data_IF_829091167084
#
_entry.id   IF_829091167084
#
_cell.length_a   1.000
_cell.length_b   1.000
_cell.length_c   1.000
_cell.angle_alpha   90.00
_cell.angle_beta   90.00
_cell.angle_gamma   90.00
#
_symmetry.space_group_name_H-M   'P 1'
#
loop_
_entity.id
_entity.type
_entity.pdbx_description
1 polymer ?
#
# COMPACT_ATOMS: atom_id res chain seq x y z
N UNK A 1 3.99 2.28 -0.37
CA UNK A 1 2.73 1.74 -0.20
C UNK A 1 3.56 0.19 -0.65
N UNK A 2 2.43 -0.65 0.38
CA UNK A 2 2.92 -1.93 0.35
C UNK A 2 1.99 -2.95 0.00
N UNK A 3 1.79 -3.44 -0.38
CA UNK A 3 0.61 -4.59 -0.67
C UNK A 3 0.56 -5.72 -0.69
N UNK A 4 0.13 -6.14 -0.12
CA UNK A 4 0.70 -8.27 -0.15
C UNK A 4 -0.92 -9.03 -0.43
N UNK A 5 -0.74 -9.58 -0.82
CA UNK A 5 -2.05 -10.44 -1.61
C UNK A 5 -1.27 -11.72 -1.96
N UNK A 6 -2.43 -12.69 -1.29
CA UNK A 6 -1.65 -14.23 -1.14
C UNK A 6 -2.43 -15.13 -0.34
N UNK A 7 -2.32 -16.33 -0.16
CA UNK A 7 -2.72 -17.30 1.01
C UNK A 7 -1.48 -16.95 2.23
N UNK A 8 -2.35 -17.07 2.97
CA UNK A 8 -1.92 -17.09 4.19
C UNK A 8 -2.49 -18.06 5.71
N UNK A 9 -1.81 -18.11 6.86
CA UNK A 9 -2.47 -17.98 7.59
C UNK A 9 -1.76 -17.24 9.30
N UNK A 10 -2.24 -17.23 10.31
CA UNK A 10 -1.65 -16.48 11.64
C UNK A 10 0.19 -16.62 11.02
N UNK A 11 0.39 -14.91 11.13
CA UNK A 11 1.33 -14.69 11.47
C UNK A 11 2.14 -14.96 9.87
N UNK A 12 1.92 -15.22 9.13
CA UNK A 12 2.97 -14.95 7.62
C UNK A 12 1.80 -15.06 6.41
N UNK A 13 2.52 -14.76 5.21
CA UNK A 13 2.15 -15.04 3.88
C UNK A 13 2.73 -15.95 3.24
N UNK A 14 2.52 -16.80 2.35
CA UNK A 14 2.91 -17.67 1.42
C UNK A 14 3.49 -16.53 0.49
N UNK A 15 4.88 -16.90 -0.01
CA UNK A 15 5.79 -16.25 -1.05
C UNK A 15 5.92 -17.54 -1.62
N UNK A 16 5.64 -17.67 -3.23
CA UNK A 16 5.74 -18.81 -4.16
C UNK A 16 5.34 -19.98 -3.50
N UNK A 17 5.45 -21.02 -3.76
CA UNK A 17 5.32 -22.35 -3.34
C UNK A 17 5.99 -23.20 -1.79
N UNK A 18 7.60 -22.17 -1.89
CA UNK A 18 8.06 -22.51 -0.99
C UNK A 18 8.82 -21.95 0.44
N UNK A 19 8.34 -20.55 -0.01
CA UNK A 19 9.08 -19.29 0.65
C UNK A 19 7.65 -18.69 1.87
N UNK A 20 8.02 -18.81 3.11
CA UNK A 20 6.73 -17.49 3.51
C UNK A 20 7.50 -16.77 4.37
N UNK A 21 6.52 -15.34 4.20
CA UNK A 21 7.11 -13.94 4.69
C UNK A 21 6.55 -14.03 6.26
N UNK A 22 7.22 -13.71 7.13
CA UNK A 22 6.34 -13.89 8.28
C UNK A 22 6.07 -12.31 8.80
N UNK A 23 5.20 -12.29 10.31
CA UNK A 23 4.69 -11.01 10.54
C UNK A 23 5.53 -10.25 11.31
N UNK A 24 7.08 -11.25 11.80
CA UNK A 24 8.19 -11.19 12.49
C UNK A 24 9.29 -10.50 11.40
N UNK A 25 9.49 -10.79 10.41
CA UNK A 25 10.26 -10.98 9.35
C UNK A 25 9.81 -9.29 8.62
N UNK A 26 8.73 -8.95 8.80
CA UNK A 26 7.92 -7.88 7.75
C UNK A 26 8.24 -6.71 8.79
N UNK A 27 7.72 -6.93 10.19
CA UNK A 27 8.31 -5.79 11.19
C UNK A 27 9.67 -5.56 11.26
N UNK A 28 10.36 -6.24 11.20
CA UNK A 28 12.12 -6.40 11.29
C UNK A 28 12.42 -5.44 10.15
N UNK A 29 11.87 -5.49 8.91
CA UNK A 29 12.67 -5.05 7.57
C UNK A 29 11.39 -3.59 7.41
N UNK A 30 10.52 -3.44 8.18
CA UNK A 30 9.98 -1.76 8.36
C UNK A 30 10.48 -1.37 9.32
N UNK A 31 11.05 -1.96 10.98
CA UNK A 31 11.73 -1.22 11.49
C UNK A 31 13.36 -1.01 11.19
N UNK A 32 14.13 -1.83 10.45
CA UNK A 32 15.52 -1.46 9.64
C UNK A 32 14.99 0.00 8.54
N UNK A 33 14.18 -0.32 8.01
CA UNK A 33 13.72 1.47 6.69
C UNK A 33 13.84 2.17 7.95
N UNK A 34 13.22 2.25 8.89
CA UNK A 34 12.59 3.47 9.58
C UNK A 34 13.83 4.56 10.59
N UNK A 35 14.60 3.45 10.59
CA UNK A 35 15.99 3.22 11.11
C UNK A 35 17.31 3.86 10.31
N UNK A 36 17.49 3.45 8.80
CA UNK A 36 17.70 4.32 7.83
C UNK A 36 16.78 5.40 7.20
N UNK A 37 16.41 5.89 7.37
CA UNK A 37 15.09 6.75 7.36
C UNK A 37 14.67 6.62 5.90
N UNK A 38 14.18 5.12 5.25
CA UNK A 38 13.80 5.32 4.40
C UNK A 38 12.03 5.31 3.80
N UNK A 39 11.77 5.71 4.85
CA UNK A 39 10.28 6.23 4.73
C UNK A 39 9.35 7.18 5.52
N UNK A 40 8.81 8.06 5.03
CA UNK A 40 7.94 9.16 5.60
C UNK A 40 7.06 8.21 6.41
N UNK A 41 5.70 7.95 5.67
CA UNK A 41 4.74 7.35 6.11
C UNK A 41 4.65 5.90 5.02
N UNK A 42 4.57 4.61 5.69
CA UNK A 42 4.11 3.78 4.84
C UNK A 42 2.70 3.33 5.37
N UNK A 43 2.14 2.60 4.16
CA UNK A 43 0.85 1.98 4.19
C UNK A 43 0.37 0.15 3.53
N UNK A 44 0.56 -0.40 4.56
CA UNK A 44 0.71 -1.81 4.47
C UNK A 44 -0.75 -2.25 4.01
N UNK A 45 -1.12 -3.27 3.01
CA UNK A 45 -2.43 -3.47 3.38
C UNK A 45 -2.00 -5.49 2.65
N UNK A 46 -2.86 -5.59 3.92
CA UNK A 46 -2.19 -7.39 3.90
C UNK A 46 -3.88 -8.15 3.22
N UNK A 47 -3.96 -8.52 1.84
CA UNK A 47 -4.74 -9.21 1.62
C UNK A 47 -4.76 -10.46 1.62
N UNK A 48 -5.55 -11.47 2.41
CA UNK A 48 -5.26 -12.75 2.87
C UNK A 48 -6.20 -13.56 3.60
N UNK A 49 -6.55 -14.66 3.69
CA UNK A 49 -7.18 -15.13 5.51
C UNK A 49 -6.60 -14.55 6.62
N UNK A 50 -7.17 -14.51 7.47
CA UNK A 50 -6.20 -14.06 8.84
C UNK A 50 -5.20 -12.95 8.62
N UNK A 51 -5.06 -11.96 7.94
CA UNK A 51 -3.94 -11.12 7.03
C UNK A 51 -4.06 -10.04 8.25
N UNK A 52 -4.96 -9.58 9.09
CA UNK A 52 -4.64 -8.98 10.19
C UNK A 52 -3.57 -9.55 11.36
N UNK A 53 -3.24 -10.56 11.58
CA UNK A 53 -2.08 -11.10 11.94
C UNK A 53 -0.36 -10.74 11.76
N UNK A 54 -0.60 -10.11 10.68
CA UNK A 54 0.65 -10.00 9.73
C UNK A 54 1.31 -8.04 10.30
N UNK A 55 0.29 -8.07 10.77
CA UNK A 55 0.48 -6.42 11.27
C UNK A 55 0.82 -6.16 12.78
N UNK A 56 0.64 -7.05 14.03
CA UNK A 56 0.84 -7.34 15.34
C UNK A 56 2.03 -7.18 15.90
N UNK A 57 2.97 -7.73 15.08
CA UNK A 57 4.43 -7.01 15.28
C UNK A 57 5.31 -5.83 14.83
N UNK A 58 4.13 -5.42 14.19
CA UNK A 58 4.92 -3.54 13.74
C UNK A 58 4.27 -3.40 14.99
N UNK A 59 5.79 -2.30 15.00
CA UNK A 59 5.80 -0.98 16.12
C UNK A 59 6.89 0.08 15.75
N UNK A 60 7.14 -0.07 14.70
CA UNK A 60 7.79 1.53 13.46
C UNK A 60 6.44 2.39 13.31
N UNK A 61 7.22 3.34 13.77
CA UNK A 61 5.82 4.91 13.94
C UNK A 61 5.72 5.06 12.15
N UNK A 62 4.91 6.19 11.73
CA UNK A 62 4.24 6.45 10.66
C UNK A 62 3.27 5.29 9.89
N UNK A 63 3.57 3.83 10.47
CA UNK A 63 2.70 2.90 9.82
C UNK A 63 1.62 2.76 10.25
N UNK A 64 0.87 2.95 8.36
CA UNK A 64 -0.55 2.78 8.50
C UNK A 64 -1.18 1.04 8.13
N UNK A 65 -1.61 0.30 8.83
CA UNK A 65 -1.54 -1.04 8.25
C UNK A 65 -3.36 -1.56 8.25
N UNK A 66 -3.86 -1.86 7.31
CA UNK A 66 -4.95 -2.53 6.90
C UNK A 66 -5.10 -4.17 6.25
N UNK A 67 -6.03 -4.98 6.87
CA UNK A 67 -5.82 -6.35 6.43
C UNK A 67 -7.50 -6.46 5.81
N UNK A 68 -7.90 -7.75 4.78
CA UNK A 68 -8.52 -7.88 4.39
C UNK A 68 -9.68 -8.94 5.10
N UNK A 69 -9.36 -9.41 6.56
CA UNK A 69 -9.81 -10.13 7.23
C UNK A 69 -8.90 -9.78 8.64
N UNK A 70 -10.02 -10.28 9.95
CA UNK A 70 -9.13 -9.93 11.13
C UNK A 70 -8.54 -11.80 11.62
N UNK A 71 -7.78 -12.02 12.24
CA UNK A 71 -6.87 -13.34 12.60
C UNK A 71 -7.96 -14.01 12.93
N UNK A 72 -9.30 -13.86 13.29
CA UNK A 72 -10.00 -14.99 13.60
C UNK A 72 -10.97 -15.33 12.20
N UNK A 73 -11.13 -14.57 11.34
CA UNK A 73 -11.77 -14.46 9.71
C UNK A 73 -10.60 -15.10 8.76
N UNK A 74 -11.47 -15.62 7.71
CA UNK A 74 -10.58 -15.95 6.69
C UNK A 74 -11.66 -14.53 5.62
N UNK A 75 -10.86 -14.06 4.46
CA UNK A 75 -10.89 -13.77 3.47
C UNK A 75 -11.79 -14.44 1.94
N UNK A 76 -12.13 -14.29 1.39
CA UNK A 76 -13.21 -14.48 0.63
C UNK A 76 -12.85 -14.56 -1.03
N UNK A 77 -12.74 -15.07 -2.14
CA UNK A 77 -12.67 -14.97 -3.97
C UNK A 77 -14.00 -14.74 -4.39
N UNK A 78 -14.05 -13.37 -5.36
CA UNK A 78 -14.90 -12.81 -5.91
C UNK A 78 -15.03 -13.43 -7.59
N UNK A 79 -16.11 -13.68 -8.01
CA UNK A 79 -16.42 -13.40 -9.80
C UNK A 79 -15.78 -14.68 -9.88
N UNK A 80 -16.25 -16.00 -10.18
CA UNK A 80 -16.23 -17.49 -10.80
C UNK A 80 -16.12 -17.28 -12.41
N UNK A 81 -15.15 -17.47 -12.94
CA UNK A 81 -15.19 -17.75 -14.58
C UNK A 81 -15.21 -18.91 -14.89
N UNK A 82 -16.31 -19.19 -15.01
CA UNK A 82 -16.90 -20.58 -15.75
C UNK A 82 -15.82 -20.82 -17.06
N UNK A 83 -15.41 -20.24 -17.91
CA UNK A 83 -14.05 -20.82 -19.06
C UNK A 83 -13.20 -21.37 -18.55
N UNK A 84 -12.30 -20.72 -17.45
CA UNK A 84 -11.64 -21.04 -16.78
C UNK A 84 -11.43 -21.82 -15.56
N UNK A 85 -13.09 -22.04 -14.82
CA UNK A 85 -12.79 -22.56 -13.71
C UNK A 85 -12.49 -22.05 -12.02
N UNK A 86 -12.09 -20.83 -12.29
CA UNK A 86 -11.80 -21.03 -11.24
C UNK A 86 -12.05 -19.03 -10.83
N UNK A 87 -11.63 -19.04 -9.58
CA UNK A 87 -12.06 -17.22 -9.28
C UNK A 87 -11.17 -16.33 -9.79
N UNK A 88 -11.60 -14.89 -10.20
CA UNK A 88 -10.61 -14.17 -10.83
C UNK A 88 -10.06 -13.00 -10.19
N UNK A 89 -10.75 -12.83 -8.59
CA UNK A 89 -10.45 -12.02 -7.89
C UNK A 89 -10.80 -12.30 -6.44
N UNK A 90 -9.96 -11.51 -5.67
CA UNK A 90 -10.68 -11.74 -4.25
C UNK A 90 -12.15 -10.37 -3.82
N UNK A 91 -12.13 -10.18 -2.93
CA UNK A 91 -13.56 -9.19 -2.50
C UNK A 91 -12.87 -8.12 -2.09
N UNK A 92 -12.28 -8.51 -1.57
CA UNK A 92 -11.40 -6.78 -0.79
C UNK A 92 -10.51 -6.06 -2.37
N UNK A 93 -9.67 -6.75 -2.59
CA UNK A 93 -9.10 -6.53 -3.90
C UNK A 93 -10.50 -5.89 -5.03
N UNK A 94 -11.08 -6.53 -5.08
CA UNK A 94 -12.48 -6.39 -6.61
C UNK A 94 -12.97 -4.99 -6.19
N UNK A 95 -13.13 -4.59 -4.50
CA UNK A 95 -14.21 -3.45 -4.16
C UNK A 95 -13.03 -2.47 -4.01
N UNK A 96 -11.87 -2.49 -3.34
CA UNK A 96 -11.24 -1.60 -3.42
C UNK A 96 -10.81 -1.03 -4.62
N UNK A 97 -10.15 -1.78 -5.38
CA UNK A 97 -9.81 -1.75 -6.72
C UNK A 97 -11.34 -0.87 -7.49
N UNK A 98 -12.25 -1.43 -7.39
CA UNK A 98 -14.10 -0.52 -8.18
C UNK A 98 -13.80 0.97 -7.68
N UNK A 99 -13.51 1.30 -6.46
CA UNK A 99 -13.80 2.73 -5.89
C UNK A 99 -12.05 3.01 -6.30
N UNK A 100 -11.21 2.50 -6.00
CA UNK A 100 -10.19 3.44 -6.49
C UNK A 100 -10.59 3.88 -8.52
N UNK A 101 -10.67 2.96 -9.31
CA UNK A 101 -10.87 3.84 -10.91
C UNK A 101 -12.09 4.34 -10.97
N UNK A 102 -13.04 4.13 -10.26
CA UNK A 102 -14.59 5.28 -9.60
C UNK A 102 -14.53 6.49 -8.95
N UNK A 103 -14.03 6.26 -7.96
CA UNK A 103 -14.13 7.48 -7.25
C UNK A 103 -12.43 8.48 -6.63
N UNK A 104 -11.45 7.53 -7.52
CA UNK A 104 -10.20 8.41 -7.40
C UNK A 104 -9.81 8.86 -8.93
N UNK A 105 -10.84 9.68 -9.73
CA UNK A 105 -10.42 10.48 -11.01
C UNK A 105 -9.29 11.40 -10.46
N UNK A 106 -7.87 10.84 -11.07
CA UNK A 106 -6.85 11.80 -10.66
C UNK A 106 -6.28 12.52 -9.47
N UNK A 107 -5.85 13.78 -8.95
CA UNK A 107 -4.97 14.23 -8.35
C UNK A 107 -5.87 14.74 -7.41
N UNK A 108 -6.97 15.25 -7.87
CA UNK A 108 -8.10 16.64 -7.19
C UNK A 108 -8.59 15.99 -6.69
N UNK A 109 -9.02 14.46 -6.34
CA UNK A 109 -9.98 14.05 -5.58
C UNK A 109 -9.67 13.92 -4.05
N UNK A 110 -10.77 14.17 -3.44
CA UNK A 110 -10.77 14.58 -2.17
C UNK A 110 -11.39 13.24 -1.40
N UNK A 111 -11.12 12.33 -1.95
CA UNK A 111 -11.67 10.91 -1.19
C UNK A 111 -10.54 10.74 -0.53
N UNK A 112 -11.05 10.27 1.20
CA UNK A 112 -10.07 10.07 2.10
C UNK A 112 -9.80 8.73 2.53
N UNK A 113 -8.68 8.47 2.80
CA UNK A 113 -8.30 6.47 3.57
C UNK A 113 -8.81 6.12 4.31
N UNK A 114 -9.92 6.68 4.75
CA UNK A 114 -11.31 5.98 5.59
C UNK A 114 -12.49 5.37 4.53
N UNK A 115 -12.72 6.58 2.82
CA UNK A 115 -13.34 6.15 1.65
C UNK A 115 -13.24 5.01 1.53
N UNK A 116 -11.63 4.90 1.12
CA UNK A 116 -11.01 3.85 0.66
C UNK A 116 -11.37 2.15 1.87
N UNK A 117 -10.86 2.42 2.79
CA UNK A 117 -11.05 1.56 3.89
C UNK A 117 -12.88 1.35 4.35
N UNK A 118 -13.69 1.96 4.16
CA UNK A 118 -15.19 1.61 4.09
C UNK A 118 -15.31 1.07 2.23
N UNK A 119 -14.86 0.89 1.44
CA UNK A 119 -15.30 0.43 0.21
C UNK A 119 -15.42 -1.10 -0.19
N UNK A 120 -15.13 -1.30 0.84
CA UNK A 120 -15.59 -3.23 1.43
C UNK A 120 -15.73 -2.98 2.71
N UNK A 121 -17.27 -3.01 2.80
CA UNK A 121 -17.76 -3.33 4.05
C UNK A 121 -18.29 -4.59 3.93
N UNK A 122 -18.45 -4.97 5.70
CA UNK A 122 -18.33 -6.58 6.13
C UNK A 122 -19.85 -7.36 4.79
N UNK A 123 -21.28 -7.07 4.30
CA UNK A 123 -21.52 -7.01 3.39
C UNK A 123 -21.13 -7.57 1.87
N UNK A 124 -20.06 -6.40 1.62
CA UNK A 124 -19.11 -6.92 0.06
C UNK A 124 -18.40 -7.82 0.26
N UNK A 125 -17.21 -7.73 1.41
CA UNK A 125 -16.26 -8.62 1.81
C UNK A 125 -16.30 -9.78 2.15
N UNK A 126 -18.13 -9.80 3.10
CA UNK A 126 -17.98 -11.17 3.61
C UNK A 126 -16.93 -11.24 4.76
N UNK A 127 -15.74 -10.64 5.56
CA UNK A 127 -14.61 -10.55 5.99
C UNK A 127 -14.96 -9.08 7.00
N UNK A 128 -13.93 -8.77 8.11
CA UNK A 128 -14.04 -7.46 8.50
C UNK A 128 -12.60 -6.91 8.28
N UNK A 129 -12.71 -5.46 7.71
CA UNK A 129 -11.50 -4.93 7.47
C UNK A 129 -10.29 -4.64 8.75
N UNK A 130 -9.75 -5.08 8.79
CA UNK A 130 -8.84 -4.70 10.17
C UNK A 130 -7.99 -3.65 9.63
N UNK A 131 -7.89 -2.51 10.90
CA UNK A 131 -6.64 -1.62 10.79
C UNK A 131 -6.07 -0.68 11.95
N UNK A 132 -4.58 -0.70 11.49
CA UNK A 132 -4.08 -0.46 13.32
C UNK A 132 -4.24 1.07 12.43
N UNK A 133 -4.04 2.00 13.29
CA UNK A 133 -3.97 3.23 13.47
C UNK A 133 -3.01 3.84 14.89
N UNK A 134 -2.76 3.24 15.37
CA UNK A 134 -2.07 3.24 17.01
C UNK A 134 -0.60 4.07 16.23
N UNK A 135 -0.17 3.29 15.53
CA UNK A 135 1.71 3.82 14.88
C UNK A 135 1.16 4.88 13.96
N UNK A 136 0.18 5.27 13.86
CA UNK A 136 -0.53 6.19 12.69
C UNK A 136 -0.90 7.57 13.16
N UNK A 137 0.09 8.49 13.40
CA UNK A 137 -1.08 10.14 13.99
C UNK A 137 -2.00 10.64 13.05
N UNK A 138 -2.51 10.53 12.16
CA UNK A 138 -2.75 11.44 11.38
C UNK A 138 -4.52 11.20 11.22
N UNK A 139 -5.60 11.92 11.24
CA UNK A 139 -7.21 11.38 11.09
C UNK A 139 -6.78 10.83 9.81
N UNK A 140 -7.52 9.59 9.56
CA UNK A 140 -7.41 9.37 8.27
C UNK A 140 -8.89 9.37 7.32
N UNK A 141 -9.74 10.74 7.92
CA UNK A 141 -10.69 10.81 7.19
C UNK A 141 -10.20 12.50 6.68
N UNK A 142 -8.79 12.78 6.69
CA UNK A 142 -8.41 14.06 6.80
C UNK A 142 -7.05 13.31 5.63
N UNK A 143 -6.28 12.34 5.43
CA UNK A 143 -5.20 11.68 4.72
C UNK A 143 -6.06 11.41 3.14
N UNK A 144 -5.70 11.88 2.21
CA UNK A 144 -6.20 11.27 1.07
C UNK A 144 -5.72 10.26 0.27
N UNK A 145 -6.55 9.50 -0.25
CA UNK A 145 -6.26 8.31 -0.94
C UNK A 145 -4.87 8.50 -1.97
N UNK A 146 -5.12 9.26 -2.61
CA UNK A 146 -3.81 10.06 -3.49
C UNK A 146 -2.52 9.98 -2.86
N UNK A 147 -2.11 9.90 -1.38
CA UNK A 147 -1.00 10.41 -0.85
C UNK A 147 -0.38 8.69 -0.87
N UNK A 148 -1.33 7.95 -0.90
CA UNK A 148 -0.41 6.43 -0.92
C UNK A 148 -0.34 5.91 -2.31
N UNK A 149 -1.96 6.50 -3.10
CA UNK A 149 -2.14 5.65 -3.93
C UNK A 149 -1.35 6.65 -5.78
N UNK A 150 -1.32 7.58 -5.46
CA UNK A 150 -0.83 8.97 -6.15
C UNK A 150 0.19 8.97 -6.45
N UNK A 151 0.83 8.80 -7.74
CA UNK A 151 2.14 8.76 -8.46
C UNK A 151 2.81 10.67 -8.52
N UNK A 152 2.40 11.49 -8.09
CA UNK A 152 3.00 12.71 -7.43
C UNK A 152 4.39 12.85 -8.08
N UNK A 153 4.70 13.25 -9.72
CA UNK A 153 5.65 13.73 -10.05
C UNK A 153 5.89 15.15 -9.94
N UNK A 154 7.19 15.27 -9.33
CA UNK A 154 7.30 16.89 -8.21
C UNK A 154 8.35 17.02 -9.35
N UNK A 155 7.74 18.01 -10.39
CA UNK A 155 8.15 18.16 -11.83
C UNK A 155 8.92 19.41 -11.30
N UNK A 156 10.25 20.10 -10.82
CA UNK A 156 10.23 21.16 -10.54
C UNK A 156 10.29 21.92 -12.11
N UNK A 157 10.21 23.16 -12.69
CA UNK A 157 9.99 23.62 -13.85
C UNK A 157 11.02 24.91 -13.16
N UNK A 158 12.42 24.31 -13.27
CA UNK A 158 13.43 25.66 -13.37
C UNK A 158 13.28 26.70 -14.32
N UNK A 159 12.51 27.81 -13.85
CA UNK A 159 12.32 29.21 -14.40
C UNK A 159 13.74 29.78 -14.14
N UNK A 160 14.72 29.29 -14.06
CA UNK A 160 15.99 30.15 -14.17
C UNK A 160 16.45 30.01 -15.88
N UNK A 161 16.62 30.47 -16.54
CA UNK A 161 17.44 30.97 -17.55
C UNK A 161 18.83 30.30 -17.51
N UNK A 162 19.04 28.98 -17.77
CA UNK A 162 20.42 28.50 -17.54
C UNK A 162 21.33 28.97 -18.70
N UNK A 163 22.23 30.05 -18.44
CA UNK A 163 23.14 30.34 -19.16
C UNK A 163 23.95 29.53 -19.15
N UNK A 164 24.33 28.86 -20.61
CA UNK A 164 25.19 28.22 -20.85
C UNK A 164 26.37 29.15 -21.16
N UNK A 165 27.38 29.31 -20.34
CA UNK A 165 28.88 29.72 -20.68
C UNK A 165 29.44 28.97 -21.67
N UNK A 166 29.85 29.89 -23.29
CA UNK A 166 30.26 28.92 -24.12
C UNK A 166 32.29 28.28 -23.89
N UNK A 167 32.56 28.95 -22.80
CA UNK A 167 33.42 28.46 -21.79
C UNK A 167 33.30 26.57 -21.30
N UNK A 168 32.22 26.44 -21.32
CA UNK A 168 31.73 25.32 -20.95
C UNK A 168 32.41 24.02 -20.98
N UNK A 169 32.63 24.29 -22.65
CA UNK A 169 33.56 23.33 -23.57
C UNK A 169 34.97 22.91 -23.59
N UNK A 170 35.48 24.12 -23.64
CA UNK A 170 37.03 24.59 -23.95
C UNK A 170 37.83 23.80 -22.85
N UNK A 171 38.06 22.75 -23.03
CA UNK A 171 39.39 21.60 -22.55
C UNK A 171 40.26 22.79 -22.42
N UNK A 172 41.16 23.10 -20.96
CA UNK A 172 42.42 23.82 -20.70
C UNK A 172 43.50 23.27 -21.71
N UNK A 173 43.88 24.40 -22.97
CA UNK A 173 44.86 24.69 -23.49
C UNK A 173 46.22 23.77 -22.39
N UNK A 174 46.82 22.95 -22.73
CA UNK A 174 48.20 22.34 -22.01
C UNK A 174 49.05 23.21 -22.63
N UNK A 175 49.94 24.06 -22.06
CA UNK A 175 51.45 24.76 -22.63
C UNK A 175 52.52 23.86 -23.13
#
# INVERSE_FOLDING_TARGET
MIYLNGHGADGFIKFRDFEELTSVELAYALQTMYEDNRYHEVFLIADSCRSASMYEWITSPNVLASSSSLTSENSYSYELDYDLGVFVNDRFSYYTTKFLNKEVEGFNTSKSLQDFLDSCSFDKCKSTIGVLTDLYPKDLRKVRVTDFFGSARIVKHLTEEITLDDNFWRTPETF
#
